data_IF_339059809859
#
_entry.id   IF_339059809859
#
_cell.length_a   1.000
_cell.length_b   1.000
_cell.length_c   1.000
_cell.angle_alpha   90.00
_cell.angle_beta   90.00
_cell.angle_gamma   90.00
#
_symmetry.space_group_name_H-M   'P 1'
#
loop_
_entity.id
_entity.type
_entity.pdbx_description
1 polymer ?
#
# COMPACT_ATOMS: atom_id res chain seq x y z
N UNK A 1 14.67 8.43 0.31
CA UNK A 1 15.71 8.45 -0.70
C UNK A 1 14.93 8.90 -1.35
N UNK A 2 13.45 8.81 -1.80
CA UNK A 2 13.14 9.75 -3.19
C UNK A 2 12.61 11.08 -2.86
N UNK A 3 12.05 11.00 -1.59
CA UNK A 3 11.55 11.59 -0.56
C UNK A 3 12.54 13.32 -0.78
N UNK A 4 13.30 12.70 -0.24
CA UNK A 4 15.08 13.85 -0.04
C UNK A 4 15.49 13.94 -1.57
N UNK A 5 15.79 13.40 -2.31
CA UNK A 5 16.40 13.41 -4.23
C UNK A 5 15.60 13.91 -5.27
N UNK A 6 14.28 13.39 -4.75
CA UNK A 6 13.42 13.77 -6.45
C UNK A 6 12.30 14.57 -5.86
N UNK A 7 12.23 15.07 -4.99
CA UNK A 7 10.90 15.78 -4.13
C UNK A 7 11.15 17.48 -3.73
N UNK A 8 10.14 18.63 -4.54
CA UNK A 8 10.46 19.64 -4.39
C UNK A 8 10.11 19.77 -2.54
N UNK A 9 11.22 20.12 -2.01
CA UNK A 9 10.78 20.64 -0.37
C UNK A 9 10.41 22.33 -0.13
N UNK A 10 10.56 22.71 -1.22
CA UNK A 10 10.36 24.14 -0.78
C UNK A 10 9.06 24.61 -0.98
N UNK A 11 8.43 24.72 0.42
CA UNK A 11 7.05 25.34 0.62
C UNK A 11 7.15 27.19 0.73
N UNK A 12 7.09 27.70 0.00
CA UNK A 12 7.04 29.38 0.33
C UNK A 12 8.47 29.91 0.77
N UNK A 13 8.88 29.22 -0.16
CA UNK A 13 10.41 29.92 0.39
C UNK A 13 11.75 29.12 1.58
N UNK A 14 10.24 28.10 2.11
CA UNK A 14 10.80 27.56 3.35
C UNK A 14 11.36 26.08 2.77
N UNK A 15 12.21 25.21 2.66
CA UNK A 15 12.97 23.93 2.47
C UNK A 15 12.02 22.57 3.76
N UNK A 16 11.52 22.53 3.67
CA UNK A 16 10.72 21.12 4.62
C UNK A 16 11.45 19.77 4.59
N UNK A 17 12.16 19.77 5.66
CA UNK A 17 12.92 18.34 5.82
C UNK A 17 11.95 17.22 5.31
N UNK A 18 12.72 16.39 4.97
CA UNK A 18 12.45 15.02 4.10
C UNK A 18 12.32 13.86 5.21
N UNK A 19 12.23 14.01 6.46
CA UNK A 19 11.69 13.44 7.59
C UNK A 19 10.35 13.50 8.18
N UNK A 20 9.79 14.85 7.63
CA UNK A 20 8.30 14.89 8.15
C UNK A 20 7.73 14.49 7.22
N UNK A 21 8.08 14.48 5.65
CA UNK A 21 7.07 13.14 5.27
C UNK A 21 7.02 11.91 5.81
N UNK A 22 7.50 11.48 6.59
CA UNK A 22 7.55 10.30 7.26
C UNK A 22 6.14 10.92 8.56
N UNK A 23 6.26 11.85 8.87
CA UNK A 23 4.99 11.75 9.77
C UNK A 23 3.69 12.34 8.98
N UNK A 24 3.74 12.04 7.59
CA UNK A 24 2.27 12.15 7.27
C UNK A 24 1.67 11.21 7.37
N UNK A 25 2.31 9.74 7.32
CA UNK A 25 1.22 8.83 7.42
C UNK A 25 0.74 8.81 9.13
N UNK A 26 1.36 8.47 9.97
CA UNK A 26 0.61 8.79 11.26
C UNK A 26 -0.32 9.88 11.25
N UNK A 27 -0.09 11.37 10.50
CA UNK A 27 -0.99 11.93 10.34
C UNK A 27 -2.36 11.75 10.18
N UNK A 28 -2.39 11.30 8.67
CA UNK A 28 -3.27 10.58 7.96
C UNK A 28 -4.37 9.38 8.75
N UNK A 29 -3.25 8.23 9.58
CA UNK A 29 -3.82 7.19 9.87
C UNK A 29 -5.04 8.23 11.02
N UNK A 30 -4.47 8.96 11.89
CA UNK A 30 -5.40 9.68 13.09
C UNK A 30 -6.35 10.30 12.25
N UNK A 31 -6.35 10.78 11.40
CA UNK A 31 -7.45 11.78 10.33
C UNK A 31 -8.61 10.39 9.71
N UNK A 32 -7.78 9.78 9.25
CA UNK A 32 -8.89 8.69 8.45
C UNK A 32 -9.78 7.71 9.46
N UNK A 33 -9.16 7.68 10.81
CA UNK A 33 -9.17 6.83 11.83
C UNK A 33 -10.73 6.63 12.29
N UNK A 34 -11.08 7.67 12.08
CA UNK A 34 -12.64 8.22 12.49
C UNK A 34 -13.49 8.38 10.98
N UNK A 35 -13.05 8.64 10.11
CA UNK A 35 -13.97 8.94 8.61
C UNK A 35 -14.08 7.11 7.99
N UNK A 36 -12.57 6.69 8.02
CA UNK A 36 -13.04 4.69 7.29
C UNK A 36 -13.77 4.11 7.78
N UNK A 37 -14.52 4.26 9.30
CA UNK A 37 -15.06 3.28 10.07
C UNK A 37 -16.52 3.87 9.84
N UNK A 38 -16.93 5.00 9.93
CA UNK A 38 -18.25 5.52 9.39
C UNK A 38 -18.49 5.60 8.09
N UNK A 39 -17.81 5.11 6.83
CA UNK A 39 -17.97 5.45 5.86
C UNK A 39 -18.11 3.60 5.49
N UNK A 40 -17.89 2.70 6.48
CA UNK A 40 -17.99 1.18 6.32
C UNK A 40 -19.62 1.49 7.01
N UNK A 41 -19.87 1.78 7.84
CA UNK A 41 -20.81 1.42 8.39
C UNK A 41 -22.03 2.38 7.71
N UNK A 42 -21.73 3.09 7.33
CA UNK A 42 -23.05 4.28 6.39
C UNK A 42 -23.03 2.95 5.12
N UNK A 43 -21.86 2.63 4.72
CA UNK A 43 -22.39 1.10 3.57
C UNK A 43 -23.00 -0.09 4.15
N UNK A 44 -22.72 -0.58 5.25
CA UNK A 44 -23.85 -1.29 6.08
C UNK A 44 -25.13 -1.16 6.57
N UNK A 45 -25.75 0.07 6.80
CA UNK A 45 -26.47 0.89 6.80
C UNK A 45 -27.66 0.46 5.25
N UNK A 46 -27.03 0.49 4.64
CA UNK A 46 -27.23 0.30 3.47
C UNK A 46 -27.05 -1.22 2.45
N UNK A 47 -27.01 -2.36 3.51
CA UNK A 47 -26.60 -3.53 3.45
C UNK A 47 -25.60 -3.59 2.30
N UNK A 48 -24.85 -2.55 1.90
CA UNK A 48 -23.50 -2.96 1.04
C UNK A 48 -22.05 -2.88 1.50
N UNK A 49 -22.19 -2.86 2.59
CA UNK A 49 -21.07 -3.70 3.49
C UNK A 49 -20.39 -4.60 2.58
N UNK A 50 -19.10 -4.70 2.09
CA UNK A 50 -18.15 -5.70 1.55
C UNK A 50 -17.75 -6.40 2.55
N UNK A 51 -17.51 -7.91 1.98
CA UNK A 51 -17.46 -8.74 3.27
C UNK A 51 -15.38 -8.24 3.63
N UNK A 52 -15.19 -9.13 4.81
CA UNK A 52 -13.81 -8.72 5.17
C UNK A 52 -12.62 -9.17 3.81
N UNK A 53 -12.73 -10.49 3.30
CA UNK A 53 -11.33 -10.00 2.13
C UNK A 53 -11.70 -8.96 0.94
N UNK A 54 -13.12 -8.89 0.98
CA UNK A 54 -13.11 -8.08 -0.20
C UNK A 54 -12.83 -6.59 0.35
N UNK A 55 -12.95 -6.07 1.54
CA UNK A 55 -12.23 -5.11 2.15
C UNK A 55 -10.96 -4.96 2.13
N UNK A 56 -10.54 -5.75 2.39
CA UNK A 56 -8.77 -6.33 1.87
C UNK A 56 -8.62 -6.01 0.58
N UNK A 57 -8.76 -6.26 -0.36
CA UNK A 57 -8.79 -6.00 -1.49
C UNK A 57 -8.35 -4.48 -2.25
N UNK A 58 -9.99 -4.37 -1.61
CA UNK A 58 -10.19 -2.33 -1.69
C UNK A 58 -8.75 -2.23 -1.63
N UNK A 59 -8.44 -2.21 -0.26
CA UNK A 59 -7.55 -1.71 0.57
C UNK A 59 -6.06 -1.92 -0.72
N UNK A 60 -5.95 -3.06 -1.08
CA UNK A 60 -4.93 -3.28 -2.34
C UNK A 60 -5.02 -2.87 -3.36
N UNK A 61 -6.33 -2.98 -3.92
CA UNK A 61 -6.47 -1.75 -5.09
C UNK A 61 -6.66 -0.28 -4.56
N UNK A 62 -6.38 0.15 -3.58
CA UNK A 62 -5.86 1.81 -3.27
C UNK A 62 -4.47 1.69 -3.36
N UNK A 63 -3.84 0.45 -2.76
CA UNK A 63 -2.54 0.86 -2.90
C UNK A 63 -1.86 0.89 -4.53
N UNK A 64 -2.75 0.11 -5.69
CA UNK A 64 -1.93 0.27 -6.77
C UNK A 64 -2.51 1.64 -7.23
N UNK A 65 -3.34 2.24 -6.86
CA UNK A 65 -4.13 3.46 -7.50
C UNK A 65 -3.04 4.33 -6.72
N UNK A 66 -2.14 4.52 -5.57
CA UNK A 66 -1.45 5.23 -5.06
C UNK A 66 -0.45 5.18 -5.92
N UNK A 67 0.18 4.01 -6.25
CA UNK A 67 1.62 3.99 -7.02
C UNK A 67 0.98 4.38 -8.19
N UNK A 68 -0.02 4.21 -9.08
CA UNK A 68 -0.29 4.85 -10.45
C UNK A 68 -0.49 6.04 -10.00
N UNK A 69 -1.28 6.80 -9.35
CA UNK A 69 -0.90 8.73 -9.29
C UNK A 69 0.26 9.19 -9.11
N UNK A 70 1.44 8.76 -8.12
CA UNK A 70 2.69 9.06 -8.66
C UNK A 70 3.04 8.82 -9.74
N UNK A 71 2.62 8.04 -10.37
CA UNK A 71 3.05 7.45 -11.68
C UNK A 71 2.95 8.46 -12.94
N UNK A 72 1.88 9.09 -12.35
CA UNK A 72 1.22 10.58 -13.46
C UNK A 72 2.33 11.68 -12.83
N UNK A 73 2.51 11.77 -11.95
CA UNK A 73 3.11 12.92 -11.46
C UNK A 73 5.08 13.10 -11.40
N UNK A 74 5.83 11.58 -11.91
CA UNK A 74 6.72 11.67 -12.23
C UNK A 74 6.52 11.29 -13.83
N UNK A 75 5.57 10.95 -14.62
CA UNK A 75 5.72 10.97 -16.43
C UNK A 75 6.30 11.66 -17.27
N UNK A 76 6.19 13.27 -16.70
CA UNK A 76 6.62 14.56 -17.53
C UNK A 76 7.43 15.41 -16.36
N UNK A 77 8.21 14.49 -15.70
CA UNK A 77 9.35 15.24 -15.42
C UNK A 77 10.65 15.13 -15.73
N UNK A 78 11.24 15.95 -16.13
CA UNK A 78 12.29 16.00 -17.00
C UNK A 78 13.86 15.95 -15.92
N UNK A 79 14.58 14.90 -16.19
CA UNK A 79 16.41 15.04 -15.28
C UNK A 79 16.88 15.72 -15.25
N UNK A 80 16.13 16.04 -13.38
CA UNK A 80 16.86 17.16 -13.07
C UNK A 80 16.18 18.13 -12.54
N UNK A 81 14.95 17.67 -12.84
CA UNK A 81 13.46 18.67 -12.07
C UNK A 81 13.06 17.79 -10.72
N UNK A 82 12.86 17.99 -9.99
CA UNK A 82 11.70 17.69 -8.72
C UNK A 82 10.23 17.32 -8.60
N UNK A 83 9.86 16.47 -8.44
CA UNK A 83 8.32 16.05 -8.47
C UNK A 83 7.78 16.63 -7.41
N UNK A 84 6.34 17.60 -7.52
CA UNK A 84 5.69 18.31 -6.46
C UNK A 84 5.94 17.64 -5.15
N UNK A 85 5.36 18.03 -4.25
CA UNK A 85 5.00 17.41 -2.30
C UNK A 85 3.89 16.82 -3.04
N UNK A 86 3.18 18.37 -3.36
CA UNK A 86 1.41 17.63 -3.82
C UNK A 86 1.23 15.74 -4.20
N UNK A 87 2.41 15.40 -5.04
CA UNK A 87 2.16 13.70 -5.29
C UNK A 87 2.77 13.02 -4.43
N UNK A 88 3.58 13.13 -4.06
CA UNK A 88 3.87 12.17 -2.66
C UNK A 88 2.61 12.35 -1.30
N UNK A 89 2.50 13.84 -1.03
CA UNK A 89 1.31 13.78 -0.09
C UNK A 89 -0.04 12.89 -0.22
N UNK A 90 0.00 13.69 -1.58
CA UNK A 90 -1.72 12.66 -2.37
C UNK A 90 -1.18 10.65 -2.25
N UNK A 91 -0.07 10.21 -2.78
CA UNK A 91 0.39 9.09 -2.56
C UNK A 91 0.32 8.30 -1.03
N UNK A 92 0.80 9.34 -0.23
CA UNK A 92 0.61 8.41 1.28
C UNK A 92 -1.05 8.78 1.79
N UNK A 93 -1.52 9.50 1.18
CA UNK A 93 -3.26 9.86 1.69
C UNK A 93 -3.86 8.72 1.21
N UNK A 94 -3.71 7.99 -0.36
CA UNK A 94 -4.11 6.65 -0.77
C UNK A 94 -3.56 5.88 -0.06
N UNK A 95 -2.19 5.70 0.12
CA UNK A 95 -1.74 4.27 0.81
C UNK A 95 -2.79 4.24 2.34
N UNK A 96 -2.34 5.55 3.03
CA UNK A 96 -3.14 4.97 4.63
C UNK A 96 -4.78 4.64 4.37
N UNK A 97 -5.61 5.38 3.39
CA UNK A 97 -6.75 4.54 3.05
C UNK A 97 -6.86 3.27 2.84
N UNK A 98 -5.68 2.94 2.19
CA UNK A 98 -5.70 1.12 2.27
C UNK A 98 -5.18 0.80 3.24
N UNK A 99 -4.25 1.10 3.74
CA UNK A 99 -3.38 0.70 5.49
C UNK A 99 -4.44 0.01 6.18
N UNK A 100 -5.30 1.42 6.17
CA UNK A 100 -6.54 1.07 7.72
C UNK A 100 -7.75 0.02 6.61
N UNK A 101 -7.77 -0.42 5.57
CA UNK A 101 -8.75 -1.42 5.44
C UNK A 101 -8.27 -2.50 5.67
N UNK A 102 -6.62 -2.52 5.36
CA UNK A 102 -6.13 -4.26 5.34
C UNK A 102 -5.63 -4.49 6.42
N UNK A 103 -5.35 -3.43 7.62
CA UNK A 103 -4.19 -4.18 9.09
C UNK A 103 -5.45 -4.77 9.99
N UNK A 104 -6.58 -4.11 9.88
CA UNK A 104 -7.41 -4.57 11.65
C UNK A 104 -7.92 -6.07 10.99
N UNK A 105 -8.13 -5.90 9.82
CA UNK A 105 -9.21 -7.65 9.06
C UNK A 105 -7.77 -8.47 8.93
N UNK A 106 -6.72 -8.16 8.59
CA UNK A 106 -5.79 -9.29 8.86
C UNK A 106 -5.40 -10.40 9.95
N UNK A 107 -5.30 -9.48 10.64
CA UNK A 107 -4.76 -9.68 12.02
C UNK A 107 -6.16 -10.54 13.25
N UNK A 108 -7.43 -9.97 12.82
CA UNK A 108 -8.58 -10.54 13.16
C UNK A 108 -8.90 -11.40 12.53
N UNK A 109 -8.55 -12.04 11.54
CA UNK A 109 -8.84 -13.25 10.56
C UNK A 109 -8.20 -14.41 11.10
N UNK A 110 -6.78 -13.90 11.01
CA UNK A 110 -5.70 -15.25 11.63
C UNK A 110 -6.38 -15.21 13.31
N UNK A 111 -6.61 -14.33 13.96
CA UNK A 111 -7.13 -15.05 15.74
C UNK A 111 -8.51 -15.81 15.32
N UNK A 112 -10.11 -15.40 14.32
CA UNK A 112 -10.84 -16.23 14.71
C UNK A 112 -11.11 -17.12 13.59
N UNK A 113 -9.65 -17.47 12.79
CA UNK A 113 -10.10 -19.06 12.15
C UNK A 113 -8.77 -19.76 12.75
N UNK A 114 -7.90 -19.25 13.70
CA UNK A 114 -6.64 -20.53 14.09
C UNK A 114 -7.53 -20.97 15.25
N UNK A 115 -7.62 -22.69 15.03
CA UNK A 115 -7.62 -23.44 16.50
C UNK A 115 -7.09 -23.20 17.84
N UNK A 116 -7.32 -22.80 18.56
CA UNK A 116 -6.26 -22.64 20.01
C UNK A 116 -5.35 -23.49 20.24
N UNK A 117 -5.43 -24.00 19.81
CA UNK A 117 -4.30 -25.51 19.73
C UNK A 117 -3.20 -24.83 18.95
N UNK A 118 -3.13 -24.21 18.06
CA UNK A 118 -2.83 -24.24 16.73
C UNK A 118 -2.03 -22.10 16.96
N UNK A 119 -2.67 -21.57 18.03
CA UNK A 119 -3.00 -20.27 17.96
C UNK A 119 -1.44 -19.12 17.75
N UNK A 120 -0.64 -19.86 18.43
CA UNK A 120 1.11 -19.65 18.88
C UNK A 120 1.83 -19.72 17.31
N UNK A 121 1.21 -20.97 16.54
CA UNK A 121 2.01 -21.19 15.22
C UNK A 121 1.29 -20.44 13.87
N UNK A 122 0.19 -20.29 14.30
CA UNK A 122 -0.03 -19.26 13.45
C UNK A 122 0.63 -17.84 13.20
N UNK A 123 0.16 -17.29 14.62
CA UNK A 123 1.16 -16.50 15.13
C UNK A 123 2.31 -16.31 14.62
N UNK A 124 3.49 -17.20 14.61
CA UNK A 124 4.67 -17.09 14.22
C UNK A 124 4.76 -17.42 12.85
N UNK A 125 3.69 -18.14 11.66
CA UNK A 125 3.50 -18.03 10.46
C UNK A 125 3.10 -16.55 10.08
N UNK A 126 2.58 -15.50 10.91
CA UNK A 126 2.04 -14.29 10.59
C UNK A 126 3.44 -13.46 10.53
N UNK A 127 4.54 -13.20 12.02
CA UNK A 127 5.50 -12.93 11.68
C UNK A 127 6.37 -12.77 10.94
N UNK A 128 6.28 -14.82 10.53
CA UNK A 128 7.68 -14.61 9.13
C UNK A 128 7.26 -14.29 7.90
N UNK A 129 5.79 -14.37 7.76
CA UNK A 129 5.33 -13.55 6.27
C UNK A 129 5.80 -12.29 6.44
N UNK A 130 5.72 -11.42 7.55
CA UNK A 130 5.99 -10.25 7.65
C UNK A 130 7.75 -9.92 7.74
N UNK A 131 8.23 -10.69 8.40
CA UNK A 131 9.38 -10.49 7.82
C UNK A 131 9.82 -11.04 6.62
N UNK A 132 9.51 -12.18 5.61
CA UNK A 132 10.18 -12.34 3.68
C UNK A 132 9.14 -11.01 3.53
N UNK A 133 8.20 -10.72 3.80
CA UNK A 133 7.56 -9.33 2.78
C UNK A 133 8.16 -8.06 3.02
N UNK A 134 9.33 -7.88 4.65
CA UNK A 134 10.06 -6.87 4.42
C UNK A 134 11.37 -6.97 3.85
N UNK A 135 11.98 -8.50 3.60
CA UNK A 135 12.81 -8.51 3.16
C UNK A 135 12.80 -8.53 1.58
N UNK A 136 11.59 -8.53 0.98
CA UNK A 136 11.30 -8.82 -0.30
C UNK A 136 10.74 -6.55 -0.58
N UNK A 137 10.44 -6.24 -0.27
CA UNK A 137 10.03 -4.80 0.08
C UNK A 137 11.35 -4.15 -0.16
N UNK A 138 12.07 -4.68 0.65
CA UNK A 138 14.18 -4.10 0.37
C UNK A 138 14.51 -4.71 -0.45
N UNK A 139 14.59 -5.83 -0.97
CA UNK A 139 15.05 -6.26 -2.47
C UNK A 139 14.12 -5.27 -3.58
N UNK A 140 13.17 -4.89 -3.55
CA UNK A 140 12.07 -4.08 -4.95
C UNK A 140 12.82 -3.00 -4.39
N UNK A 141 13.16 -2.21 -3.31
CA UNK A 141 13.61 -1.13 -2.77
C UNK A 141 14.72 -0.83 -3.24
N UNK A 142 15.46 -1.73 -3.66
CA UNK A 142 16.87 -2.33 -4.08
C UNK A 142 16.97 -2.07 -5.40
N UNK A 143 16.41 -1.93 -6.20
CA UNK A 143 15.42 -1.29 -8.20
C UNK A 143 15.46 -0.27 -7.94
N UNK A 144 15.61 0.56 -6.73
CA UNK A 144 15.38 2.34 -7.18
C UNK A 144 16.63 2.65 -8.34
N UNK A 145 16.04 3.64 -9.62
CA UNK A 145 17.03 3.89 -10.74
C UNK A 145 18.52 4.35 -10.07
N UNK A 146 19.46 3.35 -10.19
CA UNK A 146 20.95 4.57 -10.09
C UNK A 146 21.45 4.65 -11.10
N UNK A 147 21.83 6.31 -11.35
CA UNK A 147 22.36 6.22 -12.69
C UNK A 147 23.75 5.44 -13.09
N UNK A 148 23.62 4.64 -14.47
CA UNK A 148 24.62 3.73 -15.20
C UNK A 148 24.31 2.17 -14.68
N UNK A 149 23.46 1.60 -13.72
CA UNK A 149 23.06 0.67 -13.50
C UNK A 149 21.86 -0.08 -14.43
N UNK A 150 21.82 -0.49 -15.15
CA UNK A 150 20.72 -1.56 -16.38
C UNK A 150 19.93 -2.53 -15.06
N UNK A 151 19.01 -2.50 -14.11
CA UNK A 151 18.63 -3.26 -13.67
C UNK A 151 17.14 -3.66 -13.86
N UNK A 152 17.33 -5.44 -14.09
CA UNK A 152 16.09 -5.94 -14.93
C UNK A 152 15.59 -7.30 -13.47
N UNK A 153 14.36 -6.55 -13.71
CA UNK A 153 13.44 -7.48 -12.93
C UNK A 153 12.26 -8.44 -13.84
N UNK A 154 12.30 -9.60 -13.88
CA UNK A 154 11.05 -10.34 -14.34
C UNK A 154 11.31 -9.98 -16.02
N UNK A 155 12.50 -9.65 -16.39
CA UNK A 155 12.50 -8.98 -18.08
C UNK A 155 12.04 -7.45 -18.14
N UNK A 156 11.56 -7.13 -17.15
CA UNK A 156 11.54 -5.52 -17.23
C UNK A 156 12.59 -4.83 -17.01
N UNK A 157 13.14 -3.75 -17.81
CA UNK A 157 13.77 -3.04 -17.85
C UNK A 157 13.70 -1.62 -16.92
N UNK A 158 14.29 -1.61 -15.76
CA UNK A 158 13.93 -0.13 -14.88
C UNK A 158 15.05 1.09 -15.23
N UNK A 159 14.42 2.08 -16.31
CA UNK A 159 15.11 3.02 -16.85
C UNK A 159 14.72 4.27 -16.11
N UNK A 160 13.50 3.88 -15.64
CA UNK A 160 13.22 5.85 -15.13
C UNK A 160 12.45 4.95 -14.28
N UNK A 161 12.17 6.33 -13.24
CA UNK A 161 11.59 6.04 -11.92
C UNK A 161 9.72 6.05 -12.13
N UNK A 162 9.37 6.28 -13.29
CA UNK A 162 7.92 5.88 -14.04
C UNK A 162 7.90 4.09 -13.63
N UNK A 163 9.27 3.16 -14.65
CA UNK A 163 8.56 1.72 -14.48
C UNK A 163 8.93 1.02 -13.38
N UNK A 164 10.08 2.08 -12.54
CA UNK A 164 10.39 1.73 -10.84
C UNK A 164 8.70 1.71 -10.11
N UNK A 165 8.02 2.66 -10.16
CA UNK A 165 6.44 2.72 -9.48
C UNK A 165 5.32 1.72 -10.41
N UNK A 166 5.82 1.48 -11.52
CA UNK A 166 4.91 0.84 -12.43
C UNK A 166 4.79 -0.38 -11.91
N UNK A 167 5.81 -1.26 -11.35
CA UNK A 167 6.57 -2.44 -11.12
C UNK A 167 5.65 -2.47 -9.86
N UNK A 168 5.25 -1.74 -8.71
CA UNK A 168 4.53 -1.64 -7.37
C UNK A 168 2.70 -1.51 -7.85
N UNK A 169 2.97 -0.63 -8.90
CA UNK A 169 1.00 -0.95 -9.68
C UNK A 169 0.43 -2.52 -10.48
N UNK A 170 1.79 -2.53 -11.15
CA UNK A 170 1.15 -4.29 -11.32
C UNK A 170 1.26 -5.02 -10.21
N UNK A 171 1.52 -5.39 -9.32
CA UNK A 171 2.05 -6.63 -8.49
C UNK A 171 0.89 -6.23 -7.20
N UNK A 172 0.53 -5.37 -6.90
CA UNK A 172 -0.21 -4.73 -5.72
C UNK A 172 -2.15 -4.98 -6.44
N UNK A 173 -2.00 -4.26 -7.84
CA UNK A 173 -3.05 -4.35 -9.04
C UNK A 173 -3.49 -5.94 -8.78
N UNK A 174 -2.38 -6.87 -9.71
CA UNK A 174 -2.70 -8.54 -9.56
C UNK A 174 -3.00 -8.41 -8.38
N UNK A 175 -2.45 -8.37 -6.83
CA UNK A 175 -2.62 -8.89 -5.83
C UNK A 175 -4.11 -8.52 -4.99
N UNK A 176 -4.68 -7.71 -5.39
CA UNK A 176 -5.77 -7.19 -5.71
C UNK A 176 -6.63 -7.62 -6.21
N UNK A 177 -6.72 -8.40 -7.63
CA UNK A 177 -7.85 -9.10 -8.54
C UNK A 177 -7.68 -10.40 -7.96
N UNK A 178 -6.36 -10.87 -7.53
CA UNK A 178 -5.92 -11.93 -7.06
C UNK A 178 -7.56 -12.45 -5.83
N UNK A 179 -6.98 -11.20 -4.72
CA UNK A 179 -7.65 -11.31 -3.38
C UNK A 179 -9.31 -11.02 -3.72
N UNK A 180 -9.91 -10.05 -4.72
CA UNK A 180 -10.92 -9.82 -4.74
C UNK A 180 -11.48 -11.65 -5.67
N UNK A 181 -11.20 -12.05 -6.59
CA UNK A 181 -11.76 -13.33 -7.28
C UNK A 181 -11.90 -14.20 -5.81
N UNK A 182 -10.64 -14.43 -5.15
CA UNK A 182 -10.50 -15.36 -4.18
C UNK A 182 -11.70 -14.84 -2.58
N UNK A 183 -12.09 -13.61 -2.82
CA UNK A 183 -12.89 -13.11 -1.87
C UNK A 183 -14.16 -13.94 -1.75
N UNK A 184 -15.14 -14.22 -2.51
CA UNK A 184 -16.03 -15.19 -2.65
C UNK A 184 -15.82 -16.58 -2.01
N UNK A 185 -15.08 -16.90 -2.53
CA UNK A 185 -14.79 -18.41 -1.87
C UNK A 185 -14.05 -18.10 -0.54
N UNK A 186 -13.29 -17.06 -0.05
CA UNK A 186 -12.53 -17.12 1.30
C UNK A 186 -13.66 -16.60 2.19
N UNK A 187 -14.48 -15.68 2.03
CA UNK A 187 -16.33 -15.93 2.24
C UNK A 187 -17.04 -17.28 2.88
N UNK A 188 -16.99 -17.73 1.71
CA UNK A 188 -17.76 -18.76 1.86
C UNK A 188 -17.02 -20.16 2.55
N UNK A 189 -15.76 -20.50 2.79
CA UNK A 189 -14.99 -20.83 3.46
C UNK A 189 -14.88 -20.85 5.38
N UNK A 190 -15.42 -19.15 5.14
CA UNK A 190 -15.58 -18.76 6.77
C UNK A 190 -16.62 -18.94 7.66
N UNK A 191 -17.68 -19.50 6.81
CA UNK A 191 -18.53 -20.31 7.81
C UNK A 191 -19.17 -19.67 8.40
N UNK A 192 -19.65 -17.94 8.10
CA UNK A 192 -20.53 -17.01 9.36
C UNK A 192 -19.29 -16.20 10.02
N UNK A 193 -18.01 -16.57 9.93
CA UNK A 193 -17.17 -15.46 10.89
C UNK A 193 -16.69 -14.03 10.49
N UNK A 194 -18.07 -13.29 10.24
CA UNK A 194 -17.27 -11.78 9.89
C UNK A 194 -17.44 -10.98 11.12
#
# INVERSE_FOLDING_TARGET
MFAAEQTDRVIWGWEMPASWIQSFNPLFVVLLAYIMPAFWAFLNKRNREPSSPAKQAIGLLLLSLGYLFICFGVKDVQAGTKVNLMWLTGLYFIHTMGEIALSPIGLSMVNKLTPLRFASLMMGLWYLSMATANKFAGMLGGLYPEAGKEKVLLGFRIETMYDFFMIFVIMSGIAALILFLLSKKLRQMMHGVE
#
